data_IF_333635278628
#
_entry.id   IF_333635278628
#
_cell.length_a   1.000
_cell.length_b   1.000
_cell.length_c   1.000
_cell.angle_alpha   90.00
_cell.angle_beta   90.00
_cell.angle_gamma   90.00
#
_symmetry.space_group_name_H-M   'P 1'
#
loop_
_entity.id
_entity.type
_entity.pdbx_description
1 polymer ?
#
# COMPACT_ATOMS: atom_id res chain seq x y z
N UNK A 1 1.34 12.86 -5.93
CA UNK A 1 1.44 11.51 -5.66
C UNK A 1 1.96 11.52 -4.02
N UNK A 2 1.45 10.60 -3.50
CA UNK A 2 1.71 10.48 -2.03
C UNK A 2 3.34 10.21 -1.82
N UNK A 3 3.97 10.89 -0.89
CA UNK A 3 5.40 10.97 -0.85
C UNK A 3 5.32 11.71 0.62
N UNK A 4 7.03 11.64 1.66
CA UNK A 4 7.06 12.40 2.37
C UNK A 4 6.97 13.57 2.04
N UNK A 5 6.84 14.54 3.01
CA UNK A 5 7.21 16.22 3.18
C UNK A 5 8.71 16.06 3.37
N UNK A 6 9.04 15.80 4.33
CA UNK A 6 10.59 15.92 4.55
C UNK A 6 11.24 14.57 5.25
N UNK A 7 12.28 14.19 4.59
CA UNK A 7 13.07 12.93 4.86
C UNK A 7 14.37 13.10 5.43
N UNK A 8 15.00 12.14 6.50
CA UNK A 8 16.05 12.46 7.23
C UNK A 8 17.24 12.58 6.25
N UNK A 9 16.90 11.35 5.66
CA UNK A 9 17.61 10.96 4.43
C UNK A 9 17.19 10.90 3.28
N UNK A 10 17.39 11.32 2.17
CA UNK A 10 17.19 11.75 0.70
C UNK A 10 16.89 10.02 0.01
N UNK A 11 18.38 9.32 -0.29
CA UNK A 11 18.30 7.92 -0.04
C UNK A 11 18.49 7.04 0.62
N UNK A 12 17.82 5.68 0.25
CA UNK A 12 18.07 4.64 1.65
C UNK A 12 18.75 3.14 0.73
N UNK A 13 19.24 2.77 1.56
CA UNK A 13 19.62 1.32 0.54
C UNK A 13 18.13 0.56 0.41
N UNK A 14 18.62 -0.44 -0.08
CA UNK A 14 16.88 -1.43 -0.81
C UNK A 14 16.70 -2.42 0.35
N UNK A 15 17.62 -3.01 0.97
CA UNK A 15 17.96 -3.83 2.06
C UNK A 15 17.26 -4.70 1.56
N UNK A 16 16.68 -5.77 2.39
CA UNK A 16 15.33 -6.79 2.01
C UNK A 16 14.08 -6.59 3.13
N UNK A 17 13.28 -6.78 2.33
CA UNK A 17 11.81 -6.93 3.07
C UNK A 17 11.69 -8.34 3.74
N UNK A 18 11.17 -8.60 5.26
CA UNK A 18 12.04 -10.23 5.93
C UNK A 18 10.79 -9.61 6.92
N UNK A 19 10.00 -10.88 7.86
CA UNK A 19 9.51 -10.57 8.46
C UNK A 19 8.06 -10.48 8.68
N UNK A 20 7.04 -10.46 9.53
CA UNK A 20 5.76 -10.53 9.22
C UNK A 20 5.35 -8.96 9.86
N UNK A 21 4.09 -8.20 9.64
CA UNK A 21 3.29 -7.55 9.95
C UNK A 21 2.74 -7.51 11.57
N UNK A 22 4.07 -6.96 12.26
CA UNK A 22 3.28 -7.09 14.02
C UNK A 22 2.33 -5.91 14.85
N UNK A 23 2.13 -5.30 13.26
CA UNK A 23 1.48 -3.64 13.65
C UNK A 23 0.72 -3.40 12.51
N UNK A 24 -0.31 -3.04 12.55
CA UNK A 24 -1.32 -2.70 11.27
C UNK A 24 -1.51 -3.76 10.65
N UNK A 25 -1.80 -4.75 11.37
CA UNK A 25 -2.39 -6.16 11.01
C UNK A 25 -3.71 -6.35 10.92
N UNK A 26 -4.72 -5.23 11.80
CA UNK A 26 -5.90 -5.79 12.54
C UNK A 26 -6.50 -4.27 11.58
N UNK A 27 -8.31 -4.76 11.47
CA UNK A 27 -8.99 -3.58 11.41
C UNK A 27 -9.40 -3.32 12.31
N UNK A 28 -8.57 -1.44 12.30
CA UNK A 28 -9.17 -0.54 13.47
C UNK A 28 -10.09 0.92 13.39
N UNK A 29 -9.85 1.38 12.15
CA UNK A 29 -10.72 2.42 11.97
C UNK A 29 -12.18 1.91 11.33
N UNK A 30 -11.98 0.54 10.30
CA UNK A 30 -13.43 0.45 9.64
C UNK A 30 -14.19 -0.99 9.96
N UNK A 31 -15.43 -1.33 9.01
CA UNK A 31 -15.71 -2.15 9.46
C UNK A 31 -14.97 -3.31 8.23
N UNK A 32 -14.07 -3.38 7.53
CA UNK A 32 -13.65 -4.21 6.56
C UNK A 32 -12.46 -3.72 5.74
N UNK A 33 -11.28 -4.79 5.76
CA UNK A 33 -10.19 -4.56 5.61
C UNK A 33 -9.63 -5.56 3.72
N UNK A 34 -8.69 -4.71 3.46
CA UNK A 34 -7.58 -5.31 2.33
C UNK A 34 -6.60 -5.88 3.32
N UNK A 35 -5.97 -6.71 3.28
CA UNK A 35 -5.11 -7.36 3.68
C UNK A 35 -3.99 -7.58 2.68
N UNK A 36 -2.98 -7.53 2.93
CA UNK A 36 -1.43 -8.30 2.72
C UNK A 36 -1.41 -9.98 2.58
N UNK A 37 -1.35 -10.80 1.96
CA UNK A 37 -0.72 -11.90 2.48
C UNK A 37 0.68 -12.61 2.09
N UNK A 38 1.23 -11.54 0.92
CA UNK A 38 1.98 -11.86 0.60
C UNK A 38 3.26 -10.46 0.88
N UNK A 39 4.27 -10.30 0.61
CA UNK A 39 5.61 -9.38 0.87
C UNK A 39 5.60 -8.67 -0.54
N UNK A 40 6.00 -7.18 -0.44
CA UNK A 40 6.28 -6.77 -1.97
C UNK A 40 6.68 -4.90 -1.55
N UNK A 41 6.45 -4.39 -2.66
CA UNK A 41 6.64 -3.13 -2.39
C UNK A 41 5.63 -2.73 -3.30
N UNK A 42 5.11 -1.73 -2.44
CA UNK A 42 3.35 -0.68 -2.89
C UNK A 42 3.89 0.53 -3.58
N UNK A 43 3.78 0.73 -4.97
CA UNK A 43 4.10 2.23 -4.78
C UNK A 43 2.82 3.36 -5.03
N UNK A 44 3.66 4.77 -4.59
CA UNK A 44 2.28 6.04 -4.31
C UNK A 44 1.21 5.50 -5.67
N UNK A 45 1.48 5.14 -6.61
CA UNK A 45 0.96 5.27 -8.11
C UNK A 45 0.12 3.93 -7.90
N UNK A 46 0.61 2.48 -7.44
CA UNK A 46 -0.64 1.69 -7.29
C UNK A 46 -1.03 1.63 -5.60
N UNK A 47 -1.02 2.17 -4.72
CA UNK A 47 -2.01 2.89 -3.65
C UNK A 47 -3.08 3.82 -4.45
N UNK A 48 -2.47 4.95 -5.17
CA UNK A 48 -3.55 5.80 -5.47
C UNK A 48 -4.72 5.28 -6.82
N UNK A 49 -4.48 3.86 -7.56
CA UNK A 49 -4.84 3.56 -8.29
C UNK A 49 -6.10 2.33 -8.20
N UNK A 50 -5.56 2.06 -6.64
CA UNK A 50 -6.40 1.04 -5.82
C UNK A 50 -7.22 2.12 -5.12
N UNK A 51 -7.12 3.16 -4.46
CA UNK A 51 -7.80 3.94 -3.61
C UNK A 51 -9.35 4.91 -4.94
N UNK A 52 -8.59 4.72 -6.18
CA UNK A 52 -9.74 5.52 -6.72
C UNK A 52 -10.28 4.46 -7.69
N UNK A 53 -10.44 3.09 -7.65
CA UNK A 53 -11.21 1.89 -7.98
C UNK A 53 -12.00 1.55 -6.72
N UNK A 54 -11.20 1.57 -5.30
CA UNK A 54 -12.25 1.36 -4.27
C UNK A 54 -13.37 2.59 -4.40
N UNK A 55 -13.04 4.01 -4.58
CA UNK A 55 -13.91 5.01 -4.59
C UNK A 55 -15.04 4.89 -5.54
N UNK A 56 -15.03 4.63 -6.52
CA UNK A 56 -15.30 4.77 -7.68
C UNK A 56 -16.40 3.78 -7.46
N UNK A 57 -16.25 2.11 -7.31
CA UNK A 57 -17.15 1.37 -6.53
C UNK A 57 -18.45 1.54 -5.37
N UNK A 58 -17.86 2.14 -4.96
CA UNK A 58 -18.90 2.30 -3.59
C UNK A 58 -19.25 3.66 -3.98
N UNK A 59 -18.70 4.48 -4.75
CA UNK A 59 -19.51 5.81 -5.21
C UNK A 59 -19.36 7.16 -4.38
N UNK A 60 -20.17 7.59 -3.47
CA UNK A 60 -20.49 8.77 -2.53
C UNK A 60 -20.49 7.61 -1.03
N UNK A 61 -20.72 6.26 -1.25
CA UNK A 61 -20.99 5.84 0.29
C UNK A 61 -19.57 5.50 1.26
N UNK A 62 -20.14 5.67 2.31
CA UNK A 62 -18.65 4.78 3.14
C UNK A 62 -17.97 5.90 3.38
N UNK A 63 -16.75 5.31 3.98
CA UNK A 63 -15.54 6.34 4.38
C UNK A 63 -14.39 4.79 4.52
N UNK A 64 -13.11 6.02 3.43
CA UNK A 64 -12.36 5.01 3.22
C UNK A 64 -10.98 5.20 3.49
N UNK A 65 -10.14 4.15 4.51
CA UNK A 65 -8.88 4.69 5.03
C UNK A 65 -7.52 4.21 4.45
N UNK A 66 -6.63 4.91 4.08
CA UNK A 66 -5.34 4.24 3.43
C UNK A 66 -4.56 4.42 4.64
N UNK A 67 -4.16 2.92 4.73
CA UNK A 67 -3.52 2.38 6.30
C UNK A 67 -1.71 2.17 5.74
N UNK A 68 -1.54 2.23 4.71
CA UNK A 68 -0.29 2.35 3.91
C UNK A 68 0.52 3.80 3.84
N UNK A 69 1.74 3.97 3.29
CA UNK A 69 2.31 4.97 2.98
C UNK A 69 3.62 4.96 2.08
N UNK A 70 3.88 5.20 1.04
CA UNK A 70 4.83 5.38 0.42
C UNK A 70 6.25 6.34 0.82
N UNK A 71 7.23 5.37 2.06
CA UNK A 71 8.20 6.25 2.70
C UNK A 71 9.73 6.43 2.33
N UNK A 72 9.55 5.19 1.35
CA UNK A 72 10.93 4.59 1.01
C UNK A 72 11.32 5.43 -0.23
N UNK A 73 12.17 5.53 -0.01
CA UNK A 73 12.74 6.12 -2.00
C UNK A 73 13.33 5.13 -2.38
N UNK A 74 12.66 5.12 -3.99
CA UNK A 74 13.36 4.05 -4.85
C UNK A 74 14.41 4.57 -5.82
N UNK A 75 15.72 4.57 -5.95
CA UNK A 75 16.91 4.99 -6.80
C UNK A 75 16.57 4.08 -8.38
N UNK A 76 16.79 4.55 -9.17
CA UNK A 76 17.14 4.65 -10.58
C UNK A 76 18.47 5.47 -11.56
N UNK A 77 19.31 4.74 -12.01
CA UNK A 77 20.52 4.74 -12.68
C UNK A 77 20.10 4.81 -13.91
N UNK A 78 20.57 5.83 -15.01
CA UNK A 78 19.83 5.72 -16.48
C UNK A 78 20.75 4.56 -16.89
N UNK A 79 20.27 3.91 -17.83
CA UNK A 79 21.06 2.59 -18.56
C UNK A 79 22.36 3.03 -19.03
N UNK A 80 22.75 4.00 -19.59
CA UNK A 80 23.90 4.80 -20.09
C UNK A 80 24.64 4.96 -18.78
N UNK A 81 24.69 5.58 -17.62
CA UNK A 81 25.23 5.97 -16.48
C UNK A 81 26.46 4.55 -16.04
N UNK A 82 27.49 4.82 -15.83
CA UNK A 82 28.15 3.71 -15.25
C UNK A 82 27.91 3.52 -13.98
N UNK A 83 28.16 2.19 -13.54
CA UNK A 83 27.91 1.29 -12.17
C UNK A 83 29.18 1.84 -11.29
N UNK A 84 28.80 2.62 -10.13
CA UNK A 84 30.10 2.43 -9.35
C UNK A 84 29.95 4.23 -9.41
N UNK A 85 29.18 5.14 -9.90
CA UNK A 85 29.10 6.75 -10.04
C UNK A 85 28.47 6.99 -8.69
N UNK A 86 28.01 6.70 -7.83
CA UNK A 86 27.03 7.20 -6.85
C UNK A 86 25.94 6.58 -7.25
N UNK A 87 24.82 6.63 -6.02
CA UNK A 87 23.71 6.32 -6.29
C UNK A 87 22.84 7.74 -7.02
N UNK A 88 21.97 6.45 -7.59
CA UNK A 88 21.10 7.44 -8.86
C UNK A 88 20.02 8.09 -7.89
N UNK A 89 19.16 9.05 -8.68
CA UNK A 89 18.30 10.14 -8.41
C UNK A 89 16.58 9.12 -8.10
N UNK A 90 16.34 9.79 -6.97
CA UNK A 90 15.07 9.13 -6.59
C UNK A 90 13.79 9.24 -7.69
N UNK A 91 13.28 7.88 -7.53
CA UNK A 91 12.47 7.78 -9.01
C UNK A 91 10.73 8.24 -8.35
N UNK A 92 11.03 7.10 -7.16
CA UNK A 92 9.80 7.24 -7.09
C UNK A 92 9.45 6.72 -5.60
N UNK A 93 8.71 6.20 -4.84
CA UNK A 93 8.57 6.07 -3.26
C UNK A 93 7.29 5.07 -3.45
N UNK A 94 7.81 3.90 -2.61
CA UNK A 94 7.24 2.74 -2.40
C UNK A 94 7.10 2.62 -0.65
N UNK A 95 6.17 2.01 -0.35
CA UNK A 95 5.64 1.19 1.31
C UNK A 95 6.45 0.17 1.00
N UNK A 96 6.85 -0.63 1.89
CA UNK A 96 7.39 -2.19 2.26
C UNK A 96 5.84 -2.68 2.97
N UNK A 97 5.81 -3.59 2.51
CA UNK A 97 4.88 -4.36 2.28
C UNK A 97 4.94 -5.93 3.28
N UNK A 98 4.55 -6.42 4.55
CA UNK A 98 4.74 -7.43 5.31
C UNK A 98 3.42 -8.14 5.27
N UNK A 99 3.91 -9.73 5.02
CA UNK A 99 2.45 -10.13 5.18
C UNK A 99 1.63 -10.30 5.92
N UNK A 100 0.45 -9.88 5.92
CA UNK A 100 -0.79 -9.50 7.74
C UNK A 100 -1.00 -8.08 7.50
N UNK A 101 -0.02 -7.15 6.65
CA UNK A 101 -0.22 -5.50 6.54
C UNK A 101 -1.74 -5.42 5.94
N UNK A 102 -2.59 -3.99 6.72
CA UNK A 102 -4.03 -4.10 6.77
C UNK A 102 -3.66 -2.80 5.57
N UNK A 103 -3.75 -2.91 4.28
CA UNK A 103 -3.70 -1.55 3.39
C UNK A 103 -4.84 -0.78 3.19
N UNK A 104 -6.24 -1.15 3.17
CA UNK A 104 -7.04 -0.80 2.94
C UNK A 104 -8.22 -0.68 4.12
N UNK A 105 -8.91 0.11 4.70
CA UNK A 105 -10.05 0.21 5.49
C UNK A 105 -11.39 0.93 4.82
N UNK A 106 -12.58 0.44 5.37
CA UNK A 106 -13.94 0.96 4.61
C UNK A 106 -14.89 0.94 6.05
N UNK A 107 -15.65 1.52 5.58
CA UNK A 107 -16.99 1.13 6.59
C UNK A 107 -18.01 1.92 5.88
N UNK A 108 -19.46 1.89 6.15
CA UNK A 108 -20.48 2.14 5.87
C UNK A 108 -21.00 1.60 4.43
N UNK A 109 -20.85 0.63 4.28
CA UNK A 109 -21.17 0.23 3.13
C UNK A 109 -21.20 -1.80 3.26
N UNK A 110 -22.53 -2.12 2.71
CA UNK A 110 -22.76 -3.36 2.64
C UNK A 110 -21.25 -4.47 2.50
N UNK A 111 -21.15 -5.57 3.06
CA UNK A 111 -20.01 -6.50 3.28
C UNK A 111 -19.83 -6.93 1.91
N UNK A 112 -20.87 -7.48 1.09
CA UNK A 112 -21.20 -7.60 -0.46
C UNK A 112 -20.45 -6.27 -1.69
N UNK A 113 -20.89 -5.20 -1.19
CA UNK A 113 -20.02 -4.19 -1.64
C UNK A 113 -18.58 -3.88 -1.55
N UNK A 114 -18.27 -3.84 -0.02
CA UNK A 114 -17.22 -3.97 0.42
C UNK A 114 -15.98 -5.02 -0.24
N UNK A 115 -16.20 -6.29 -0.15
CA UNK A 115 -15.70 -7.57 -1.20
C UNK A 115 -15.67 -7.15 -2.46
N UNK A 116 -16.58 -6.83 -3.49
CA UNK A 116 -16.10 -6.13 -4.33
C UNK A 116 -15.50 -5.40 -5.01
N UNK A 117 -15.09 -4.26 -4.17
CA UNK A 117 -14.77 -3.03 -4.09
C UNK A 117 -13.25 -3.39 -3.94
N UNK A 118 -12.94 -4.37 -3.01
CA UNK A 118 -11.72 -4.89 -3.10
C UNK A 118 -10.90 -5.68 -3.63
N UNK A 119 -11.97 -6.72 -4.37
CA UNK A 119 -11.45 -7.43 -4.83
C UNK A 119 -10.85 -6.73 -6.37
N UNK A 120 -12.19 -5.53 -6.65
CA UNK A 120 -11.29 -4.42 -7.90
C UNK A 120 -9.93 -3.96 -7.98
N UNK A 121 -9.83 -3.75 -6.84
CA UNK A 121 -8.26 -2.61 -6.27
C UNK A 121 -7.44 -3.91 -6.33
N UNK A 122 -7.58 -5.14 -5.71
CA UNK A 122 -6.57 -5.86 -5.59
C UNK A 122 -5.90 -6.29 -7.01
N UNK A 123 -6.59 -6.56 -8.14
CA UNK A 123 -6.24 -6.44 -9.39
C UNK A 123 -5.00 -4.92 -9.67
N UNK A 124 -4.93 -4.00 -8.91
CA UNK A 124 -4.29 -2.91 -9.14
C UNK A 124 -2.92 -3.06 -8.21
N UNK A 125 -2.99 -4.22 -7.15
CA UNK A 125 -1.61 -4.60 -6.60
C UNK A 125 -0.52 -5.31 -6.83
N UNK A 126 0.69 -5.46 -6.86
CA UNK A 126 1.15 -6.08 -7.20
C UNK A 126 1.88 -7.71 -6.71
N UNK A 127 0.72 -8.12 -5.45
CA UNK A 127 1.00 -9.39 -4.57
C UNK A 127 -0.41 -9.49 -4.30
N UNK A 128 -0.60 -11.18 -3.83
CA UNK A 128 -1.96 -11.40 -3.53
C UNK A 128 -2.37 -10.74 -1.76
N UNK A 129 -3.85 -10.68 -1.56
CA UNK A 129 -4.61 -9.81 -0.35
C UNK A 129 -5.44 -10.75 -0.28
N UNK A 130 -6.20 -10.82 0.79
CA UNK A 130 -7.40 -11.30 1.30
C UNK A 130 -8.24 -10.01 2.15
N UNK A 131 -9.53 -9.97 2.10
CA UNK A 131 -10.64 -9.51 2.70
C UNK A 131 -10.48 -9.96 4.36
N UNK A 132 -10.47 -8.68 5.11
CA UNK A 132 -10.41 -9.27 6.38
C UNK A 132 -12.06 -8.43 6.93
N UNK A 133 -12.52 -9.03 8.39
CA UNK A 133 -13.64 -8.09 8.65
C UNK A 133 -13.30 -7.54 10.28
N UNK A 134 -13.54 -6.45 10.62
CA UNK A 134 -13.55 -6.19 11.75
C UNK A 134 -13.86 -7.34 12.97
N UNK A 135 -12.70 -7.43 14.09
CA UNK A 135 -12.37 -8.74 14.83
C UNK A 135 -13.67 -7.59 16.08
N UNK A 136 -15.26 -8.79 16.68
CA UNK A 136 -15.54 -8.10 17.61
C UNK A 136 -15.40 -9.29 19.17
N UNK A 137 -14.81 -8.30 20.02
CA UNK A 137 -14.49 -9.16 21.06
C UNK A 137 -15.27 -8.82 22.22
#
# INVERSE_FOLDING_TARGET
MLQPKRTKFRKQHKGRNRGLAVSGSNVSFGEYGLKATARGRLTSRQIEAARRTISRRVKRGGKLWIRVFPDKPITKKPLEVRMGSGKGNVEYWVAQIQPGRMLYEIEGVTEELAREAFLLAAAKLPFSTTFAKRTVL
#
